data_IF_046172666458
#
_entry.id   IF_046172666458
#
_cell.length_a   1.000
_cell.length_b   1.000
_cell.length_c   1.000
_cell.angle_alpha   90.00
_cell.angle_beta   90.00
_cell.angle_gamma   90.00
#
_symmetry.space_group_name_H-M   'P 1'
#
loop_
_entity.id
_entity.type
_entity.pdbx_description
1 polymer ?
#
# COMPACT_ATOMS: atom_id res chain seq x y z
N UNK A 1 57.15 43.05 42.40
CA UNK A 1 56.77 43.85 41.54
C UNK A 1 56.52 43.20 39.93
N UNK A 2 54.80 42.87 39.73
CA UNK A 2 54.34 42.84 38.10
C UNK A 2 52.95 42.14 38.10
N UNK A 3 52.25 42.87 38.23
CA UNK A 3 50.94 42.58 38.03
C UNK A 3 50.65 42.27 36.66
N UNK A 4 49.55 40.90 36.59
CA UNK A 4 48.72 41.01 35.06
C UNK A 4 47.53 40.00 35.73
N UNK A 5 46.52 41.00 36.40
CA UNK A 5 45.28 40.91 35.40
C UNK A 5 44.96 39.06 34.59
N UNK A 6 44.17 38.87 34.98
CA UNK A 6 43.18 37.54 34.38
C UNK A 6 42.47 38.39 33.84
N UNK A 7 42.40 38.71 32.12
CA UNK A 7 41.05 38.65 31.51
C UNK A 7 40.05 37.57 31.10
N UNK A 8 38.93 37.46 31.51
CA UNK A 8 38.24 36.34 30.84
C UNK A 8 37.65 36.27 29.37
N UNK A 9 38.31 35.72 28.79
CA UNK A 9 38.08 35.22 27.49
C UNK A 9 36.45 34.22 27.71
N UNK A 10 35.67 34.69 27.81
CA UNK A 10 34.41 34.41 26.46
C UNK A 10 34.37 34.60 25.41
N UNK A 11 34.30 33.46 24.51
CA UNK A 11 34.52 33.51 23.48
C UNK A 11 33.67 31.83 22.97
N UNK A 12 32.34 32.54 22.15
CA UNK A 12 31.47 31.57 22.29
C UNK A 12 31.43 30.81 20.68
N UNK A 13 31.60 29.14 20.62
CA UNK A 13 31.43 28.95 18.99
C UNK A 13 30.94 27.43 20.00
N UNK A 14 29.80 27.28 19.53
CA UNK A 14 28.67 26.49 18.67
C UNK A 14 28.73 25.07 18.66
N UNK A 15 28.18 23.94 19.29
CA UNK A 15 27.75 23.00 18.91
C UNK A 15 28.08 22.13 18.02
N UNK A 16 29.03 21.09 18.68
CA UNK A 16 29.50 19.81 17.82
C UNK A 16 28.14 18.70 19.00
N UNK A 17 27.30 18.54 18.04
CA UNK A 17 26.20 17.69 18.53
C UNK A 17 26.70 16.28 18.11
N UNK A 18 26.97 15.59 19.02
CA UNK A 18 27.07 14.07 19.50
C UNK A 18 25.96 13.33 18.45
N UNK A 19 26.57 13.00 17.46
CA UNK A 19 26.36 11.87 16.78
C UNK A 19 26.37 10.71 16.84
N UNK A 20 25.62 10.06 18.07
CA UNK A 20 25.93 8.58 18.22
C UNK A 20 25.39 7.85 16.61
N UNK A 21 26.92 7.25 16.30
CA UNK A 21 26.68 6.19 15.57
C UNK A 21 26.17 5.06 15.80
N UNK A 22 25.09 4.45 15.69
CA UNK A 22 23.97 3.51 16.03
C UNK A 22 24.51 2.31 15.28
N UNK A 23 25.71 1.29 15.87
CA UNK A 23 26.52 0.04 14.94
C UNK A 23 24.85 -0.54 15.66
N UNK A 24 24.60 -1.37 15.17
CA UNK A 24 23.70 -2.41 15.53
C UNK A 24 24.44 -3.48 14.96
N UNK A 25 24.73 -4.60 16.06
CA UNK A 25 25.80 -5.37 15.96
C UNK A 25 24.30 -6.58 15.57
N UNK A 26 24.58 -7.10 15.02
CA UNK A 26 22.65 -8.01 14.77
C UNK A 26 24.27 -9.68 15.54
N UNK A 27 23.57 -9.90 16.66
CA UNK A 27 24.32 -10.88 17.59
C UNK A 27 23.45 -12.45 16.36
N UNK A 28 24.64 -13.29 15.67
CA UNK A 28 24.19 -14.28 15.26
C UNK A 28 24.02 -15.80 16.06
N UNK A 29 22.36 -15.85 16.83
CA UNK A 29 23.22 -17.03 17.57
C UNK A 29 21.61 -17.99 16.35
N UNK A 30 23.02 -18.85 16.23
CA UNK A 30 22.29 -19.43 15.03
C UNK A 30 21.11 -20.57 15.25
N UNK A 31 19.46 -20.73 14.78
CA UNK A 31 18.86 -21.41 15.12
C UNK A 31 18.33 -21.43 13.62
N UNK A 32 17.44 -22.74 13.69
CA UNK A 32 17.32 -23.43 12.44
C UNK A 32 16.75 -23.03 10.99
N UNK A 33 17.44 -23.08 10.59
CA UNK A 33 17.56 -22.39 8.75
C UNK A 33 15.69 -22.77 8.23
N UNK A 34 14.95 -21.75 8.64
CA UNK A 34 13.44 -21.69 7.62
C UNK A 34 13.77 -20.64 6.31
N UNK A 35 14.46 -21.09 5.28
CA UNK A 35 14.66 -20.58 4.14
C UNK A 35 13.29 -19.47 3.71
N UNK A 36 12.39 -19.76 4.35
CA UNK A 36 11.06 -19.07 4.07
C UNK A 36 10.98 -17.38 4.20
N UNK A 37 12.00 -16.71 5.57
CA UNK A 37 11.62 -15.66 6.10
C UNK A 37 11.76 -14.91 5.54
N UNK A 38 13.07 -14.55 4.37
CA UNK A 38 13.80 -13.71 3.97
C UNK A 38 12.55 -13.72 2.49
N UNK A 39 11.75 -14.22 2.27
CA UNK A 39 10.82 -13.88 1.72
C UNK A 39 9.87 -12.57 2.04
N UNK A 40 9.79 -12.83 2.91
CA UNK A 40 8.50 -11.66 3.84
C UNK A 40 8.69 -10.93 3.93
N UNK A 41 10.19 -9.85 3.18
CA UNK A 41 10.86 -8.94 3.41
C UNK A 41 10.24 -7.64 2.52
N UNK A 42 9.79 -8.29 1.11
CA UNK A 42 9.48 -7.07 0.22
C UNK A 42 7.92 -6.63 0.79
N UNK A 43 7.76 -5.00 1.24
CA UNK A 43 6.58 -4.72 1.36
C UNK A 43 6.27 -4.75 0.33
N UNK A 44 4.13 -5.01 0.65
CA UNK A 44 3.31 -4.89 -0.81
C UNK A 44 2.63 -3.93 -0.68
N UNK A 45 2.79 -3.15 -1.83
CA UNK A 45 1.96 -1.83 -2.31
C UNK A 45 0.59 -1.59 -1.74
N UNK A 46 -0.39 -1.56 -1.69
CA UNK A 46 -1.75 -1.55 -1.38
C UNK A 46 -2.39 0.23 -1.54
N UNK A 47 -2.70 0.11 -2.88
CA UNK A 47 -3.61 1.39 -3.18
C UNK A 47 -5.00 1.36 -2.49
N UNK A 48 -5.66 2.39 -1.51
CA UNK A 48 -6.90 2.25 -1.27
C UNK A 48 -7.63 3.40 -2.05
N UNK A 49 -8.46 3.02 -2.98
CA UNK A 49 -8.67 3.64 -4.45
C UNK A 49 -9.89 4.91 -3.41
N UNK A 50 -10.64 5.71 -4.23
CA UNK A 50 -12.09 6.39 -3.87
C UNK A 50 -13.32 5.48 -3.66
N UNK A 51 -13.97 5.88 -2.72
CA UNK A 51 -14.63 5.02 -2.37
C UNK A 51 -16.23 5.23 -3.12
N UNK A 52 -17.27 4.48 -3.40
CA UNK A 52 -18.18 4.86 -4.00
C UNK A 52 -19.29 4.79 -2.93
N UNK A 53 -20.15 5.65 -2.97
CA UNK A 53 -21.15 5.99 -2.41
C UNK A 53 -22.55 5.80 -2.85
N UNK A 54 -23.28 4.79 -2.69
CA UNK A 54 -24.67 4.60 -3.12
C UNK A 54 -25.53 5.05 -2.03
N UNK A 55 -25.06 6.15 -0.84
CA UNK A 55 -26.42 6.69 -0.62
C UNK A 55 -26.67 8.21 -0.55
N UNK A 56 -27.33 8.45 0.03
CA UNK A 56 -27.63 10.13 0.05
C UNK A 56 -27.00 10.98 1.07
N UNK A 57 -26.25 10.64 1.55
CA UNK A 57 -25.52 11.11 2.64
C UNK A 57 -23.62 11.53 1.79
N UNK A 58 -23.73 12.56 1.73
CA UNK A 58 -22.39 13.11 0.74
C UNK A 58 -21.18 13.42 1.58
N UNK A 59 -20.41 12.99 0.93
CA UNK A 59 -18.81 13.10 1.68
C UNK A 59 -18.34 12.18 2.59
N UNK A 60 -19.39 11.05 2.55
CA UNK A 60 -19.54 9.88 3.36
C UNK A 60 -18.55 8.67 3.03
N UNK A 61 -18.02 8.87 1.34
CA UNK A 61 -17.11 8.17 1.06
C UNK A 61 -15.71 8.63 1.68
N UNK A 62 -15.62 10.23 1.74
CA UNK A 62 -13.88 10.61 1.64
C UNK A 62 -14.18 9.93 3.47
N UNK A 63 -14.94 10.30 4.57
CA UNK A 63 -14.89 10.23 5.82
C UNK A 63 -14.58 8.49 5.92
N UNK A 64 -15.41 7.68 5.34
CA UNK A 64 -14.73 6.03 5.45
C UNK A 64 -13.89 6.02 4.57
N UNK A 65 -13.39 6.09 3.78
CA UNK A 65 -12.23 5.81 2.98
C UNK A 65 -10.67 6.28 3.67
N UNK A 66 -11.21 7.56 4.50
CA UNK A 66 -10.11 7.90 5.95
C UNK A 66 -10.10 6.96 6.55
N UNK A 67 -11.11 6.71 7.16
CA UNK A 67 -11.16 5.80 8.42
C UNK A 67 -10.47 4.85 8.63
N UNK A 68 -11.05 3.87 7.09
CA UNK A 68 -10.64 2.61 6.54
C UNK A 68 -9.21 2.47 6.21
N UNK A 69 -8.35 3.64 5.47
CA UNK A 69 -7.16 3.57 5.01
C UNK A 69 -5.78 3.79 6.45
N UNK A 70 -6.77 4.54 7.61
CA UNK A 70 -5.73 4.84 8.82
C UNK A 70 -5.99 3.56 9.89
N UNK A 71 -6.84 2.69 9.36
CA UNK A 71 -7.17 1.21 10.21
C UNK A 71 -6.12 0.01 9.54
N UNK A 72 -6.37 0.43 8.17
CA UNK A 72 -5.62 -0.41 7.12
C UNK A 72 -3.49 0.00 7.14
N UNK A 73 -2.92 1.42 7.11
CA UNK A 73 -1.75 1.86 7.43
C UNK A 73 -0.80 1.13 8.27
N UNK A 74 -2.02 0.92 9.59
CA UNK A 74 -1.74 0.20 10.86
C UNK A 74 -0.91 -1.12 10.49
N UNK A 75 -1.01 -1.68 9.11
CA UNK A 75 -1.04 -3.08 9.07
C UNK A 75 0.32 -3.33 8.17
N UNK A 76 0.22 -4.38 7.78
CA UNK A 76 1.80 -5.00 7.24
C UNK A 76 1.94 -4.82 5.78
N UNK A 77 1.43 -3.88 4.76
CA UNK A 77 1.36 -3.41 3.61
C UNK A 77 1.74 -1.98 3.41
N UNK A 78 3.04 -1.96 2.63
CA UNK A 78 3.38 -0.48 2.37
C UNK A 78 2.00 0.50 1.61
N UNK A 79 1.43 1.26 2.15
CA UNK A 79 0.34 1.79 1.80
C UNK A 79 0.78 2.82 0.79
N UNK A 80 0.08 3.30 0.11
CA UNK A 80 0.41 4.99 -1.37
C UNK A 80 -0.31 5.79 -0.69
N UNK A 81 0.04 6.73 0.03
CA UNK A 81 -0.82 7.82 0.45
C UNK A 81 -1.95 8.44 -0.35
N UNK A 82 -2.99 8.24 0.45
CA UNK A 82 -4.59 8.46 -0.45
C UNK A 82 -4.05 9.65 -0.85
N UNK A 83 -3.65 10.66 -0.79
CA UNK A 83 -3.58 12.19 -1.32
C UNK A 83 -2.37 11.73 -2.92
N UNK A 84 -1.66 11.23 -2.91
CA UNK A 84 -0.93 10.59 -3.82
C UNK A 84 -1.77 9.79 -4.96
N UNK A 85 -2.58 9.06 -4.46
CA UNK A 85 -3.92 8.25 -5.63
C UNK A 85 -4.55 8.71 -5.99
N UNK A 86 -5.25 10.00 -5.12
CA UNK A 86 -6.32 11.04 -6.03
C UNK A 86 -5.30 12.48 -7.20
N UNK A 87 -4.36 12.32 -6.91
CA UNK A 87 -3.29 13.49 -7.90
C UNK A 87 -3.02 12.65 -8.89
N UNK A 88 -2.68 10.90 -8.74
CA UNK A 88 -2.04 10.01 -9.54
C UNK A 88 -3.53 9.82 -10.96
N UNK A 89 -5.17 9.30 -10.36
CA UNK A 89 -6.13 9.30 -10.89
C UNK A 89 -6.29 10.35 -11.56
N UNK A 90 -6.22 11.54 -11.00
CA UNK A 90 -6.57 12.96 -11.66
C UNK A 90 -5.44 13.19 -13.32
N UNK A 91 -4.30 12.66 -12.92
CA UNK A 91 -3.65 12.37 -14.06
C UNK A 91 -4.12 11.80 -15.12
N UNK A 92 -4.47 9.80 -14.34
CA UNK A 92 -4.45 9.24 -15.42
C UNK A 92 -6.27 9.63 -16.05
N UNK A 93 -7.16 10.13 -15.20
CA UNK A 93 -8.29 10.58 -16.44
C UNK A 93 -7.95 11.53 -17.49
N UNK A 94 -6.76 12.10 -17.22
CA UNK A 94 -6.75 13.30 -17.92
C UNK A 94 -5.19 13.28 -19.03
N UNK A 95 -5.42 11.75 -19.08
CA UNK A 95 -4.39 10.63 -20.00
C UNK A 95 -5.27 10.17 -21.13
N UNK A 96 -6.02 9.63 -20.29
CA UNK A 96 -6.78 8.78 -20.81
C UNK A 96 -8.23 8.86 -21.81
N UNK A 97 -8.51 9.78 -21.05
CA UNK A 97 -9.99 10.78 -21.49
C UNK A 97 -10.88 10.34 -21.38
N UNK A 98 -10.88 9.20 -19.87
CA UNK A 98 -11.95 8.54 -19.13
C UNK A 98 -11.90 9.20 -18.01
N UNK A 99 -13.36 8.32 -17.49
CA UNK A 99 -13.26 8.58 -16.17
C UNK A 99 -12.35 7.13 -15.01
N UNK A 100 -11.83 7.50 -14.18
CA UNK A 100 -11.36 6.44 -13.64
C UNK A 100 -12.44 5.12 -13.05
N UNK A 101 -13.43 5.32 -12.79
CA UNK A 101 -14.72 4.39 -12.84
C UNK A 101 -14.80 3.71 -13.47
N UNK A 102 -14.59 3.86 -15.18
CA UNK A 102 -14.40 3.25 -16.29
C UNK A 102 -13.36 2.42 -16.28
N UNK A 103 -11.98 2.42 -15.56
CA UNK A 103 -10.87 1.74 -15.52
C UNK A 103 -10.72 0.67 -14.58
N UNK A 104 -10.59 -0.95 -15.48
CA UNK A 104 -10.90 -1.77 -14.23
C UNK A 104 -10.26 -1.78 -13.30
N UNK A 105 -10.59 -1.74 -11.67
CA UNK A 105 -10.03 -1.77 -10.74
C UNK A 105 -7.88 -2.78 -10.48
N UNK A 106 -7.97 -2.92 -11.39
CA UNK A 106 -6.99 -4.19 -11.12
C UNK A 106 -5.93 -3.15 -12.20
N UNK A 107 -6.13 -2.74 -13.51
CA UNK A 107 -5.57 -2.10 -14.54
C UNK A 107 -5.13 -0.90 -13.57
N UNK A 108 -6.06 0.01 -13.17
CA UNK A 108 -5.86 1.47 -12.10
C UNK A 108 -4.93 0.85 -11.29
N UNK A 109 -4.85 0.03 -10.86
CA UNK A 109 -3.51 -0.49 -9.51
C UNK A 109 -2.32 -0.68 -10.30
N UNK A 110 -2.21 -1.28 -11.37
CA UNK A 110 -0.70 -1.21 -11.94
C UNK A 110 -0.51 0.00 -12.15
N UNK A 111 -1.51 1.23 -12.83
CA UNK A 111 -0.84 2.37 -13.26
C UNK A 111 -0.30 3.14 -11.78
N UNK A 112 -0.89 2.89 -10.56
CA UNK A 112 -0.69 3.34 -9.24
C UNK A 112 0.62 2.69 -9.07
N UNK A 113 0.80 1.49 -9.38
CA UNK A 113 2.15 0.54 -8.93
C UNK A 113 2.23 0.23 -7.81
N UNK A 114 0.65 -0.50 -7.56
CA UNK A 114 0.31 -1.19 -6.22
C UNK A 114 0.25 -2.46 -6.77
N UNK A 115 0.10 -3.56 -5.92
CA UNK A 115 0.64 -4.69 -5.83
C UNK A 115 -1.19 -5.26 -5.32
N UNK A 116 -1.60 -4.33 -4.71
CA UNK A 116 -3.17 -5.15 -4.57
C UNK A 116 -3.77 -3.62 -4.77
N UNK A 117 -5.26 -3.54 -4.94
CA UNK A 117 -6.68 -2.85 -4.70
C UNK A 117 -7.44 -2.79 -3.81
N UNK A 118 -7.50 -1.88 -2.83
CA UNK A 118 -8.33 -2.03 -2.61
C UNK A 118 -9.95 -0.97 -2.68
N UNK A 119 -11.07 -1.54 -3.08
CA UNK A 119 -12.15 -0.95 -3.37
C UNK A 119 -13.34 -0.84 -2.96
N UNK A 120 -13.78 -0.33 -2.39
CA UNK A 120 -15.20 0.11 -1.68
C UNK A 120 -15.85 0.64 -1.90
N UNK A 121 -17.20 0.17 -1.48
CA UNK A 121 -18.79 1.00 -1.66
C UNK A 121 -19.30 0.99 -0.65
N UNK A 122 -19.79 2.16 0.08
CA UNK A 122 -20.86 2.14 0.91
C UNK A 122 -22.11 2.11 0.27
N UNK A 123 -22.67 1.06 0.85
CA UNK A 123 -24.31 0.19 0.09
C UNK A 123 -25.39 0.82 0.68
N UNK A 124 -25.21 1.65 2.02
CA UNK A 124 -26.38 1.84 2.87
C UNK A 124 -26.03 2.90 4.15
N UNK A 125 -26.57 3.71 4.48
CA UNK A 125 -26.17 4.17 5.65
C UNK A 125 -28.10 5.03 6.07
N UNK A 126 -28.54 4.58 7.08
CA UNK A 126 -29.38 4.62 7.33
C UNK A 126 -29.99 5.26 9.12
N UNK A 127 -30.95 6.36 9.32
CA UNK A 127 -30.98 6.62 10.44
C UNK A 127 -32.48 6.51 10.75
N UNK A 128 -32.52 6.08 11.64
CA UNK A 128 -33.94 5.49 11.70
C UNK A 128 -34.40 5.94 13.28
N UNK A 129 -35.92 6.43 13.44
CA UNK A 129 -36.40 7.24 14.50
C UNK A 129 -37.29 6.90 14.84
N UNK A 130 -37.91 6.45 16.11
CA UNK A 130 -39.29 5.72 16.61
C UNK A 130 -39.63 6.21 17.85
N UNK A 131 -40.09 7.55 18.04
CA UNK A 131 -40.22 7.79 19.55
C UNK A 131 -38.99 8.63 20.49
N UNK A 132 -38.93 7.55 21.17
CA UNK A 132 -37.34 7.59 21.95
C UNK A 132 -36.28 6.99 21.36
N UNK A 133 -36.47 6.27 20.20
CA UNK A 133 -35.49 5.20 19.93
C UNK A 133 -34.85 5.92 19.05
N UNK A 134 -33.58 6.08 18.67
CA UNK A 134 -32.99 6.63 17.66
C UNK A 134 -31.77 5.26 17.11
N UNK A 135 -31.78 5.25 16.14
CA UNK A 135 -30.74 4.42 15.57
C UNK A 135 -30.10 4.91 14.17
N UNK A 136 -28.58 4.98 14.05
CA UNK A 136 -27.83 4.91 12.95
C UNK A 136 -27.10 3.39 12.27
N UNK A 137 -27.26 3.23 11.23
CA UNK A 137 -26.75 2.13 10.67
C UNK A 137 -25.90 2.11 9.07
N UNK A 138 -24.62 1.53 9.10
CA UNK A 138 -24.21 1.89 8.31
C UNK A 138 -23.55 0.50 7.59
N UNK A 139 -24.16 0.10 5.58
CA UNK A 139 -23.35 -1.15 4.96
C UNK A 139 -22.01 -0.84 4.30
N UNK A 140 -21.06 -1.21 4.69
CA UNK A 140 -19.88 -1.14 3.99
C UNK A 140 -19.62 -2.59 3.40
N UNK A 141 -18.79 -2.61 2.04
CA UNK A 141 -18.17 -3.62 1.10
C UNK A 141 -17.22 -3.26 0.95
N UNK A 142 -16.27 -4.51 1.32
CA UNK A 142 -14.57 -4.09 0.51
C UNK A 142 -14.22 -5.43 -0.54
N UNK A 143 -13.74 -4.98 -1.11
CA UNK A 143 -13.23 -5.98 -1.84
C UNK A 143 -11.71 -5.59 -1.80
N UNK A 144 -10.52 -6.54 -2.00
CA UNK A 144 -9.25 -6.23 -1.92
C UNK A 144 -8.77 -7.24 -3.46
N UNK A 145 -8.20 -6.36 -4.55
CA UNK A 145 -8.02 -6.62 -5.64
C UNK A 145 -6.38 -7.26 -5.83
N UNK A 146 -6.29 -8.60 -6.71
CA UNK A 146 -4.76 -8.37 -7.03
C UNK A 146 -4.41 -7.80 -8.46
N UNK A 147 -3.92 -6.73 -8.57
CA UNK A 147 -3.72 -5.85 -9.43
C UNK A 147 -3.29 -6.70 -10.92
N UNK A 148 -2.14 -8.12 -10.57
CA UNK A 148 -1.63 -8.09 -11.59
C UNK A 148 -2.69 -9.43 -12.83
N UNK A 149 -3.36 -9.85 -12.10
CA UNK A 149 -4.42 -11.39 -12.79
C UNK A 149 -5.79 -10.40 -12.50
N UNK A 150 -6.30 -9.66 -12.00
CA UNK A 150 -7.68 -9.07 -11.21
C UNK A 150 -8.15 -10.25 -10.67
N UNK A 151 -8.11 -11.18 -9.76
CA UNK A 151 -8.42 -12.14 -8.95
C UNK A 151 -8.68 -11.05 -7.56
N UNK A 152 -10.13 -11.41 -7.21
CA UNK A 152 -10.63 -10.96 -5.91
C UNK A 152 -9.88 -11.84 -4.35
N UNK A 153 -8.40 -11.52 -3.89
CA UNK A 153 -7.71 -12.04 -3.06
C UNK A 153 -9.27 -12.06 -1.55
N UNK A 154 -9.81 -11.30 -1.98
CA UNK A 154 -10.86 -10.92 -0.49
C UNK A 154 -11.98 -10.20 -0.65
N UNK A 155 -13.32 -10.61 0.03
CA UNK A 155 -14.30 -9.75 -0.33
C UNK A 155 -15.23 -9.73 1.13
N UNK A 156 -15.69 -8.50 1.59
CA UNK A 156 -16.94 -8.84 2.37
C UNK A 156 -17.50 -7.57 2.43
N UNK A 157 -18.94 -8.01 2.87
CA UNK A 157 -20.03 -7.27 3.32
C UNK A 157 -20.24 -6.81 4.42
N UNK A 158 -20.24 -5.49 5.61
CA UNK A 158 -20.45 -5.83 6.97
C UNK A 158 -21.42 -4.29 7.45
N UNK A 159 -22.47 -4.14 8.00
CA UNK A 159 -23.19 -4.14 9.04
C UNK A 159 -23.17 -3.69 10.28
N UNK A 160 -22.90 -2.24 10.52
CA UNK A 160 -22.48 -1.98 12.07
C UNK A 160 -24.24 -0.86 12.38
N UNK A 161 -24.17 -1.03 13.74
CA UNK A 161 -25.50 0.16 14.10
C UNK A 161 -25.46 0.34 15.45
N UNK A 162 -25.63 1.74 15.24
CA UNK A 162 -25.48 2.17 17.05
C UNK A 162 -26.40 2.94 17.05
N UNK A 163 -27.02 2.89 18.31
CA UNK A 163 -28.61 3.07 19.20
C UNK A 163 -28.16 3.76 20.28
N UNK A 164 -29.28 4.78 21.05
CA UNK A 164 -29.22 5.02 22.37
C UNK A 164 -29.89 4.08 23.19
N UNK A 165 -28.97 3.63 24.27
CA UNK A 165 -29.04 2.42 25.33
C UNK A 165 -28.54 2.38 26.53
N UNK A 166 -29.57 3.49 27.19
CA UNK A 166 -29.00 3.96 28.38
C UNK A 166 -29.92 4.94 28.84
N UNK A 167 -30.14 4.99 30.18
CA UNK A 167 -30.90 6.06 30.77
C UNK A 167 -31.07 7.55 30.39
N UNK A 168 -31.89 8.25 30.42
CA UNK A 168 -32.04 9.39 29.49
C UNK A 168 -31.42 10.67 29.89
N UNK A 169 -31.24 11.51 29.12
CA UNK A 169 -31.12 13.11 28.41
C UNK A 169 -32.26 14.01 28.43
N UNK A 170 -33.49 13.25 27.40
CA UNK A 170 -34.39 13.65 26.76
C UNK A 170 -35.40 13.62 26.97
N UNK A 171 -35.55 13.58 28.61
CA UNK A 171 -37.01 13.25 29.09
C UNK A 171 -38.24 14.57 29.35
N UNK A 172 -37.51 15.47 28.28
CA UNK A 172 -38.76 16.44 28.00
C UNK A 172 -38.77 16.94 27.05
N UNK A 173 -39.89 16.74 26.14
CA UNK A 173 -40.18 17.05 24.61
C UNK A 173 -40.63 18.30 24.97
N UNK A 174 -39.79 19.23 24.79
CA UNK A 174 -40.61 20.85 24.16
C UNK A 174 -38.95 21.13 22.91
N UNK A 175 -39.68 21.21 22.05
CA UNK A 175 -38.81 22.16 20.69
C UNK A 175 -39.01 23.80 21.70
N UNK A 176 -38.21 24.87 21.62
CA UNK A 176 -36.94 25.14 20.65
C UNK A 176 -35.93 25.42 21.40
N UNK A 177 -34.42 25.60 20.97
CA UNK A 177 -33.71 26.47 20.93
C UNK A 177 -32.02 25.44 20.96
N UNK A 178 -31.85 24.72 21.01
CA UNK A 178 -30.55 23.61 21.01
C UNK A 178 -30.45 22.65 19.61
N UNK A 179 -30.65 23.71 19.20
CA UNK A 179 -30.42 22.75 17.13
C UNK A 179 -28.74 22.73 17.02
N UNK A 180 -27.97 23.63 17.50
CA UNK A 180 -26.64 22.99 17.47
C UNK A 180 -26.07 22.18 17.96
N UNK A 181 -26.81 21.12 19.15
CA UNK A 181 -26.49 20.31 19.59
C UNK A 181 -26.83 18.95 19.41
N UNK A 182 -27.62 18.67 18.95
CA UNK A 182 -28.49 17.76 18.66
C UNK A 182 -27.63 17.41 16.67
N UNK A 183 -27.10 18.43 16.05
CA UNK A 183 -26.41 18.32 14.82
C UNK A 183 -24.88 17.29 15.12
N UNK A 184 -24.29 18.72 16.53
CA UNK A 184 -22.63 17.77 17.15
C UNK A 184 -22.73 16.39 17.26
N UNK A 185 -23.91 16.01 18.61
CA UNK A 185 -24.40 14.51 18.68
C UNK A 185 -24.20 13.61 17.46
N UNK A 186 -25.04 14.01 16.63
CA UNK A 186 -25.15 12.88 15.38
C UNK A 186 -24.03 13.01 14.47
N UNK A 187 -22.94 13.80 14.41
CA UNK A 187 -21.72 13.82 13.83
C UNK A 187 -20.69 12.98 14.46
N UNK A 188 -21.10 13.11 15.91
CA UNK A 188 -20.28 12.22 16.96
C UNK A 188 -20.61 10.37 16.87
N UNK A 189 -21.30 10.61 16.74
CA UNK A 189 -22.57 9.11 16.79
C UNK A 189 -22.01 8.41 15.35
N UNK A 190 -22.08 8.94 13.88
CA UNK A 190 -21.56 9.18 12.42
C UNK A 190 -19.72 8.62 12.63
N UNK A 191 -19.07 9.74 13.09
CA UNK A 191 -18.26 9.25 13.34
C UNK A 191 -17.61 7.85 13.84
N UNK A 192 -17.97 7.72 15.11
CA UNK A 192 -17.97 6.24 16.23
C UNK A 192 -18.26 5.55 15.17
N UNK A 193 -19.42 5.68 14.62
CA UNK A 193 -20.30 4.67 14.03
C UNK A 193 -19.14 3.80 12.53
N UNK A 194 -18.76 5.21 11.84
CA UNK A 194 -17.76 5.00 10.73
C UNK A 194 -16.43 3.82 11.26
N UNK A 195 -15.75 4.36 12.52
CA UNK A 195 -14.50 4.12 12.87
C UNK A 195 -14.89 2.33 13.22
N UNK A 196 -15.70 2.16 13.96
CA UNK A 196 -16.37 0.98 14.26
C UNK A 196 -16.44 -0.05 12.88
N UNK A 197 -17.11 0.57 12.04
CA UNK A 197 -17.25 -0.49 11.05
C UNK A 197 -15.72 -0.55 10.53
N UNK A 198 -15.03 0.14 10.01
CA UNK A 198 -13.77 0.11 9.19
C UNK A 198 -12.58 -0.91 10.09
N UNK A 199 -12.85 -0.32 11.64
CA UNK A 199 -11.70 -1.36 12.51
C UNK A 199 -12.13 -2.33 12.54
N UNK A 200 -13.48 -2.71 12.56
CA UNK A 200 -14.31 -4.50 12.62
C UNK A 200 -13.98 -4.92 11.16
N UNK A 201 -14.20 -3.98 10.13
CA UNK A 201 -13.62 -4.48 8.50
C UNK A 201 -11.99 -5.06 8.57
N UNK A 202 -11.54 -3.96 8.79
CA UNK A 202 -10.25 -4.32 8.64
C UNK A 202 -9.87 -5.46 9.83
N UNK A 203 -9.90 -5.83 10.58
CA UNK A 203 -9.50 -6.85 11.53
C UNK A 203 -10.05 -7.86 10.94
N UNK A 204 -10.97 -8.39 10.14
CA UNK A 204 -10.93 -9.39 9.91
C UNK A 204 -9.95 -10.37 8.04
N UNK A 205 -9.43 -9.15 7.70
CA UNK A 205 -8.72 -9.12 6.42
C UNK A 205 -7.88 -10.20 6.93
N UNK A 206 -7.63 -11.20 6.31
CA UNK A 206 -6.87 -12.15 6.22
C UNK A 206 -5.55 -12.01 5.81
N UNK A 207 -4.56 -11.29 6.45
CA UNK A 207 -3.75 -10.26 5.62
C UNK A 207 -2.48 -11.47 5.34
N UNK A 208 -2.49 -12.24 6.19
CA UNK A 208 -1.07 -13.72 6.02
C UNK A 208 -2.16 -14.09 4.88
N UNK A 209 -3.17 -15.18 4.37
CA UNK A 209 -3.48 -15.57 3.47
C UNK A 209 -3.70 -14.79 2.30
N UNK A 210 -3.43 -13.72 2.06
CA UNK A 210 -3.31 -12.57 1.38
C UNK A 210 -1.39 -12.35 0.30
N UNK A 211 -1.05 -12.17 1.82
CA UNK A 211 0.20 -12.32 1.48
C UNK A 211 1.20 -13.01 0.63
N UNK A 212 0.11 -14.93 1.31
CA UNK A 212 0.63 -15.99 0.53
C UNK A 212 -0.31 -16.20 -0.74
N UNK A 213 -0.87 -15.72 -0.94
CA UNK A 213 -1.52 -15.61 -2.46
C UNK A 213 -0.88 -15.17 -3.69
N UNK A 214 0.17 -14.46 -3.40
CA UNK A 214 1.09 -13.35 -4.37
C UNK A 214 1.58 -14.74 -5.09
N UNK A 215 1.13 -14.15 -6.70
CA UNK A 215 1.85 -14.76 -7.54
C UNK A 215 3.48 -14.37 -7.53
N UNK A 216 4.38 -14.52 -6.61
CA UNK A 216 6.01 -14.27 -6.71
C UNK A 216 6.72 -14.94 -8.17
N UNK A 217 6.89 -13.58 -8.78
CA UNK A 217 7.59 -13.86 -10.32
C UNK A 217 9.08 -13.58 -10.00
N UNK A 218 9.74 -14.56 -10.47
CA UNK A 218 10.65 -14.62 -11.07
C UNK A 218 11.55 -14.30 -12.18
N UNK A 219 12.09 -12.95 -11.96
CA UNK A 219 12.94 -12.67 -13.54
C UNK A 219 14.02 -12.88 -13.41
N UNK A 220 15.18 -13.83 -14.30
CA UNK A 220 16.35 -13.93 -14.05
C UNK A 220 17.25 -12.96 -15.05
N UNK A 221 17.89 -12.07 -14.68
CA UNK A 221 18.67 -11.02 -14.55
C UNK A 221 19.67 -11.82 -15.76
N UNK A 222 20.40 -11.24 -16.77
CA UNK A 222 20.94 -12.14 -17.45
C UNK A 222 22.65 -11.21 -17.05
N UNK A 223 22.31 -9.58 -17.70
CA UNK A 223 23.42 -9.12 -18.08
C UNK A 223 22.72 -7.84 -17.51
N UNK A 224 23.70 -6.36 -17.73
CA UNK A 224 23.31 -5.11 -17.37
C UNK A 224 24.14 -4.27 -18.32
N UNK A 225 24.17 -3.42 -18.84
CA UNK A 225 25.23 -2.57 -19.76
C UNK A 225 24.49 -1.14 -19.70
N UNK A 226 26.06 -0.54 -19.80
CA UNK A 226 26.10 0.75 -20.05
C UNK A 226 25.75 1.23 -21.73
N UNK A 227 26.42 0.43 -22.06
CA UNK A 227 26.68 0.37 -24.01
C UNK A 227 25.07 -0.24 -24.49
N UNK A 228 24.33 0.74 -25.83
CA UNK A 228 23.62 -0.14 -26.09
C UNK A 228 23.57 -1.27 -27.06
N UNK A 229 24.61 -1.05 -28.11
CA UNK A 229 25.11 -1.86 -29.19
C UNK A 229 25.62 -2.97 -28.02
N UNK A 230 25.89 -3.41 -27.21
CA UNK A 230 26.68 -4.73 -26.70
C UNK A 230 25.53 -5.00 -26.12
N UNK A 231 24.45 -4.49 -25.23
CA UNK A 231 22.92 -5.08 -25.19
C UNK A 231 22.20 -5.52 -26.26
N UNK A 232 22.36 -5.37 -27.20
CA UNK A 232 21.60 -5.57 -29.00
C UNK A 232 22.31 -6.69 -29.23
N UNK A 233 23.44 -6.92 -29.19
CA UNK A 233 24.22 -7.98 -29.54
C UNK A 233 23.66 -8.92 -28.70
N UNK A 234 23.84 -8.85 -27.29
CA UNK A 234 23.71 -9.95 -26.62
C UNK A 234 21.99 -10.78 -26.56
N UNK A 235 21.53 -9.49 -26.43
CA UNK A 235 19.68 -10.11 -26.78
C UNK A 235 19.62 -10.88 -27.71
N UNK A 236 20.53 -10.88 -29.03
CA UNK A 236 20.38 -11.28 -30.61
C UNK A 236 20.60 -12.26 -30.16
N UNK A 237 22.02 -13.10 -29.57
CA UNK A 237 22.61 -14.08 -28.95
C UNK A 237 21.23 -14.89 -27.91
N UNK A 238 20.83 -14.31 -27.07
CA UNK A 238 19.90 -15.33 -26.41
C UNK A 238 18.47 -15.61 -27.22
N UNK A 239 18.19 -14.69 -27.92
CA UNK A 239 17.21 -14.90 -28.79
C UNK A 239 17.14 -16.27 -29.93
N UNK A 240 18.32 -16.14 -30.42
CA UNK A 240 19.11 -17.68 -31.16
C UNK A 240 19.28 -18.70 -30.40
N UNK A 241 19.31 -18.84 -28.74
CA UNK A 241 19.36 -19.31 -28.31
C UNK A 241 17.90 -20.10 -27.41
N UNK A 242 16.93 -19.60 -28.22
CA UNK A 242 15.69 -20.06 -27.53
C UNK A 242 14.80 -18.76 -26.49
N UNK A 243 15.51 -18.17 -26.04
CA UNK A 243 15.39 -17.59 -25.03
C UNK A 243 14.03 -16.25 -25.12
N UNK A 244 13.25 -16.13 -24.22
CA UNK A 244 12.37 -14.74 -24.42
C UNK A 244 13.14 -13.59 -23.11
N UNK A 245 13.55 -12.76 -24.02
CA UNK A 245 14.25 -11.39 -23.55
C UNK A 245 13.67 -10.11 -23.34
N UNK A 246 13.45 -9.70 -22.24
CA UNK A 246 13.00 -8.49 -21.97
C UNK A 246 14.57 -7.25 -21.80
N UNK A 247 14.20 -5.95 -22.10
CA UNK A 247 15.30 -5.07 -21.48
C UNK A 247 14.48 -4.16 -20.57
N UNK A 248 14.84 -3.78 -19.28
CA UNK A 248 14.71 -2.62 -18.58
C UNK A 248 15.36 -1.60 -18.31
N UNK A 249 14.89 -0.39 -18.71
CA UNK A 249 16.02 0.66 -18.47
C UNK A 249 16.26 1.25 -17.24
N UNK A 250 17.25 1.60 -16.58
CA UNK A 250 17.31 2.08 -15.01
C UNK A 250 18.25 2.74 -14.95
N UNK A 251 18.22 4.00 -14.57
CA UNK A 251 19.02 5.17 -14.23
C UNK A 251 19.63 4.52 -12.94
N UNK A 252 21.01 4.78 -12.67
CA UNK A 252 21.69 4.53 -12.04
C UNK A 252 23.08 5.16 -11.51
N UNK A 253 23.14 5.81 -10.58
CA UNK A 253 24.09 6.57 -9.97
C UNK A 253 24.72 7.89 -11.49
N UNK A 254 23.99 8.43 -11.91
CA UNK A 254 23.62 9.54 -13.32
C UNK A 254 23.71 8.54 -15.03
N UNK A 255 23.83 7.51 -15.00
CA UNK A 255 24.31 6.51 -15.97
C UNK A 255 22.88 5.57 -16.51
N UNK A 256 22.35 5.33 -17.62
CA UNK A 256 21.56 4.65 -17.57
C UNK A 256 21.85 3.07 -18.02
N UNK A 257 21.32 2.56 -17.77
CA UNK A 257 21.72 0.85 -17.73
C UNK A 257 20.78 0.52 -18.64
N UNK A 258 21.20 -0.97 -19.20
CA UNK A 258 20.32 -1.83 -20.24
C UNK A 258 20.22 -3.03 -19.34
N UNK A 259 19.42 -3.33 -18.80
CA UNK A 259 19.49 -4.85 -17.91
C UNK A 259 18.66 -5.70 -18.58
N UNK A 260 18.81 -6.94 -19.02
CA UNK A 260 18.53 -7.94 -19.53
C UNK A 260 17.84 -8.84 -18.66
N UNK A 261 16.71 -9.22 -18.62
CA UNK A 261 15.80 -10.23 -17.83
C UNK A 261 15.29 -10.85 -19.04
N UNK A 262 14.99 -12.47 -18.36
CA UNK A 262 14.13 -13.35 -18.85
C UNK A 262 13.37 -13.96 -18.22
N UNK A 263 11.84 -14.61 -18.29
CA UNK A 263 11.11 -13.92 -17.46
C UNK A 263 9.72 -13.39 -17.76
N UNK A 264 8.83 -13.28 -17.11
CA UNK A 264 8.57 -13.62 -15.85
C UNK A 264 8.10 -15.24 -15.77
N UNK A 265 8.82 -15.57 -14.26
CA UNK A 265 8.53 -17.29 -14.09
C UNK A 265 7.54 -17.31 -12.73
N UNK A 266 6.38 -17.76 -12.64
CA UNK A 266 5.94 -18.08 -11.22
C UNK A 266 6.39 -18.95 -10.35
N UNK A 267 7.26 -20.09 -10.66
CA UNK A 267 8.32 -20.80 -9.88
C UNK A 267 9.14 -20.53 -9.57
N UNK A 268 10.16 -20.74 -8.61
CA UNK A 268 11.28 -20.45 -8.18
C UNK A 268 12.26 -21.88 -9.29
N UNK A 269 12.00 -22.62 -9.06
CA UNK A 269 12.27 -23.96 -9.56
C UNK A 269 12.50 -23.99 -10.91
N UNK A 270 11.47 -23.61 -11.35
CA UNK A 270 11.60 -23.29 -13.06
C UNK A 270 12.85 -22.16 -13.30
N UNK A 271 12.72 -21.20 -13.01
CA UNK A 271 13.73 -19.88 -13.10
C UNK A 271 15.09 -20.85 -12.80
N UNK A 272 15.30 -21.53 -11.67
CA UNK A 272 16.52 -21.79 -11.07
C UNK A 272 17.19 -23.37 -12.33
N UNK A 273 16.25 -23.68 -13.03
CA UNK A 273 16.58 -24.85 -14.40
C UNK A 273 17.04 -23.59 -15.46
N UNK A 274 16.68 -22.64 -15.40
CA UNK A 274 16.72 -22.10 -17.07
C UNK A 274 18.10 -21.38 -16.33
N UNK A 275 17.83 -21.21 -15.14
CA UNK A 275 19.84 -20.45 -14.56
C UNK A 275 20.72 -21.34 -14.52
N UNK A 276 20.51 -22.42 -14.47
CA UNK A 276 21.74 -23.30 -14.82
C UNK A 276 21.75 -23.59 -16.17
N UNK A 277 20.55 -23.98 -16.84
CA UNK A 277 20.57 -23.93 -18.60
C UNK A 277 21.63 -22.80 -18.95
N UNK A 278 21.38 -21.14 -18.65
CA UNK A 278 22.19 -20.30 -19.00
C UNK A 278 23.50 -20.03 -18.61
N UNK A 279 23.87 -20.62 -17.72
CA UNK A 279 25.41 -20.93 -17.19
C UNK A 279 25.90 -22.01 -18.00
N UNK A 280 25.19 -22.77 -18.42
CA UNK A 280 25.57 -23.57 -19.31
C UNK A 280 25.86 -23.93 -20.57
N UNK A 281 24.97 -22.63 -21.01
CA UNK A 281 25.14 -22.70 -22.78
C UNK A 281 25.81 -21.02 -22.76
N UNK A 282 26.54 -20.56 -22.22
CA UNK A 282 26.65 -18.84 -22.50
C UNK A 282 27.85 -18.96 -20.97
N UNK A 283 28.40 -17.62 -21.12
CA UNK A 283 29.43 -17.04 -20.11
C UNK A 283 28.81 -15.89 -18.57
N UNK A 284 27.28 -16.12 -19.46
CA UNK A 284 26.90 -15.26 -18.50
C UNK A 284 26.64 -15.89 -16.16
N UNK A 285 26.37 -14.99 -15.76
CA UNK A 285 26.13 -15.16 -14.38
C UNK A 285 25.12 -14.72 -14.11
N UNK A 286 23.98 -15.57 -14.41
CA UNK A 286 22.45 -14.86 -13.98
C UNK A 286 22.33 -14.72 -12.78
N UNK A 287 21.58 -14.04 -12.45
CA UNK A 287 20.70 -13.51 -10.98
C UNK A 287 19.15 -14.07 -11.28
N UNK A 288 19.06 -14.73 -9.61
CA UNK A 288 17.62 -14.73 -9.33
C UNK A 288 16.84 -13.30 -9.32
N UNK A 289 16.06 -12.81 -9.86
CA UNK A 289 15.32 -11.28 -9.14
C UNK A 289 14.28 -11.68 -9.22
N UNK A 290 13.87 -11.12 -7.62
CA UNK A 290 12.62 -11.04 -7.03
C UNK A 290 11.84 -9.87 -7.96
N UNK A 291 10.50 -10.17 -8.86
CA UNK A 291 9.86 -9.07 -9.49
C UNK A 291 8.86 -9.31 -8.57
N UNK A 292 7.89 -8.35 -7.45
CA UNK A 292 6.69 -7.80 -7.25
C UNK A 292 6.15 -7.12 -8.28
N UNK A 293 5.26 -8.10 -9.44
CA UNK A 293 4.60 -6.67 -10.52
C UNK A 293 3.30 -7.22 -10.09
#
# INVERSE_FOLDING_TARGET
MKRYVLVSLSLVLLFLGCGTFYSSRVDSTIGPDNKNSDLLNIPLKVAVLPFNNLTDENGLELLVRESFYNHLSSKVFQDIEIKDIDRAISEIEKREGKKWKDIPPDRLGRLLGADFVVSGSILNFKKFFLGIYSQISLTLHIQIINTYNGEILWMRTLTNRSHDGGIPFSLFGIVPSALRSTLHLTNERKMDLIEKICRNMVSIIPFEKIYNSICVYYDIQVAAFLDKDLCTKTIDRLKRLGYEVRVEKRYKRGRLWHTILIGPFSNEKTAKLIIERIKKDTEFIPILVFASH
#
